data_IF_032266427897
#
_entry.id   IF_032266427897
#
_cell.length_a   1.000
_cell.length_b   1.000
_cell.length_c   1.000
_cell.angle_alpha   90.00
_cell.angle_beta   90.00
_cell.angle_gamma   90.00
#
_symmetry.space_group_name_H-M   'P 1'
#
loop_
_entity.id
_entity.type
_entity.pdbx_description
1 polymer ?
#
# COMPACT_ATOMS: atom_id res chain seq x y z
N UNK A 1 4.03 17.89 9.57
CA UNK A 1 5.27 17.50 10.57
C UNK A 1 6.45 17.30 10.11
N UNK A 2 6.92 16.99 8.89
CA UNK A 2 8.01 16.82 8.38
C UNK A 2 8.96 18.07 7.68
N UNK A 3 8.34 18.51 6.69
CA UNK A 3 8.12 19.81 6.34
C UNK A 3 8.41 20.66 7.57
N UNK A 4 7.52 21.14 8.66
CA UNK A 4 8.15 21.51 10.07
C UNK A 4 9.33 21.30 10.58
N UNK A 5 9.84 19.85 10.77
CA UNK A 5 11.18 19.74 11.24
C UNK A 5 12.12 20.15 10.06
N UNK A 6 12.15 20.24 8.49
CA UNK A 6 13.15 21.06 8.03
C UNK A 6 13.45 22.37 8.02
N UNK A 7 11.79 23.00 8.42
CA UNK A 7 12.30 24.57 8.43
C UNK A 7 12.79 24.45 10.18
N UNK A 8 12.12 24.09 10.88
CA UNK A 8 13.29 24.09 11.69
C UNK A 8 14.86 23.64 12.01
N UNK A 9 15.23 22.90 11.20
CA UNK A 9 16.57 22.54 10.67
C UNK A 9 17.20 23.79 9.81
N UNK A 10 16.38 24.25 9.41
CA UNK A 10 16.75 25.36 8.43
C UNK A 10 17.18 26.63 8.90
N UNK A 11 16.50 26.90 10.22
CA UNK A 11 16.07 28.06 11.27
C UNK A 11 17.34 28.33 11.95
N UNK A 12 18.42 27.01 12.22
CA UNK A 12 19.81 27.08 12.91
C UNK A 12 20.32 28.24 12.73
N UNK A 13 20.73 29.13 13.48
CA UNK A 13 21.90 29.51 13.69
C UNK A 13 23.02 29.12 13.35
N UNK A 14 23.78 29.72 12.04
CA UNK A 14 25.09 29.34 11.80
C UNK A 14 26.34 29.57 13.50
N UNK A 15 25.74 29.90 14.19
CA UNK A 15 26.57 30.60 15.09
C UNK A 15 25.97 31.34 16.46
N UNK A 16 25.97 30.41 17.57
CA UNK A 16 25.45 30.83 18.70
C UNK A 16 26.60 31.39 19.75
N UNK A 17 26.48 32.71 20.49
CA UNK A 17 27.75 32.76 21.55
C UNK A 17 26.77 32.31 22.93
N UNK A 18 27.52 31.76 23.71
CA UNK A 18 27.23 31.01 24.94
C UNK A 18 28.27 32.01 25.82
N UNK A 19 27.88 32.45 26.56
CA UNK A 19 28.67 33.78 27.52
C UNK A 19 30.07 34.11 26.58
N UNK A 20 31.42 33.42 27.13
CA UNK A 20 32.43 33.97 26.54
C UNK A 20 33.09 33.05 25.41
N UNK A 21 31.70 31.96 24.97
CA UNK A 21 32.76 30.89 24.10
C UNK A 21 31.35 30.95 23.02
N UNK A 22 32.13 31.33 21.27
CA UNK A 22 31.51 31.43 19.93
C UNK A 22 31.15 30.05 19.90
N UNK A 23 30.03 29.54 19.87
CA UNK A 23 30.17 27.88 19.09
C UNK A 23 29.77 27.86 17.90
N UNK A 24 30.33 27.19 16.59
CA UNK A 24 30.42 26.89 15.05
C UNK A 24 29.69 26.34 15.45
N UNK A 25 28.08 26.30 14.87
CA UNK A 25 27.10 25.14 14.11
C UNK A 25 27.09 25.20 13.16
N UNK A 26 27.49 25.77 11.61
CA UNK A 26 27.86 25.50 10.54
C UNK A 26 28.29 24.14 10.02
N UNK A 27 29.04 23.51 10.33
CA UNK A 27 29.14 21.46 10.74
C UNK A 27 28.04 20.71 11.11
N UNK A 28 27.49 21.34 12.10
CA UNK A 28 26.22 20.59 12.84
C UNK A 28 25.06 20.70 11.82
N UNK A 29 24.79 21.89 11.36
CA UNK A 29 23.53 22.26 10.53
C UNK A 29 23.98 21.32 9.15
N UNK A 30 25.26 21.62 8.23
CA UNK A 30 25.90 20.81 7.14
C UNK A 30 25.08 19.50 6.92
N UNK A 31 25.27 18.76 8.61
CA UNK A 31 25.20 17.24 9.05
C UNK A 31 23.29 16.95 9.16
N UNK A 32 23.09 18.12 9.94
CA UNK A 32 21.80 17.43 10.46
C UNK A 32 20.20 17.80 9.12
N UNK A 33 20.96 18.69 8.08
CA UNK A 33 19.65 19.13 7.17
C UNK A 33 19.77 17.90 6.27
N UNK A 34 20.85 17.05 5.72
CA UNK A 34 20.75 15.95 4.87
C UNK A 34 19.88 15.01 5.54
N UNK A 35 20.02 14.49 6.97
CA UNK A 35 19.61 13.35 7.60
C UNK A 35 18.09 13.11 7.31
N UNK A 36 17.24 14.11 7.81
CA UNK A 36 15.61 13.86 7.52
C UNK A 36 15.31 13.89 6.10
N UNK A 37 16.22 14.42 5.27
CA UNK A 37 16.48 14.36 3.62
C UNK A 37 16.59 12.82 3.52
N UNK A 38 17.19 12.52 3.89
CA UNK A 38 17.91 10.77 3.40
C UNK A 38 16.94 10.11 3.75
N UNK A 39 16.25 9.74 5.24
CA UNK A 39 15.58 8.86 5.45
C UNK A 39 13.85 9.47 4.76
N UNK A 40 13.38 10.22 4.70
CA UNK A 40 12.49 10.34 3.68
C UNK A 40 12.95 9.86 2.34
N UNK A 41 13.88 9.94 1.96
CA UNK A 41 14.57 9.65 0.25
C UNK A 41 13.94 8.15 0.11
N UNK A 42 14.62 7.19 1.61
CA UNK A 42 14.65 6.00 1.56
C UNK A 42 13.45 5.65 2.14
N UNK A 43 12.47 6.16 2.97
CA UNK A 43 10.84 5.42 2.91
C UNK A 43 10.19 6.06 1.32
N UNK A 44 10.30 7.09 0.98
CA UNK A 44 9.47 7.40 -0.25
C UNK A 44 10.06 5.88 -1.48
N UNK A 45 11.23 5.68 -1.02
CA UNK A 45 11.52 4.34 -2.05
C UNK A 45 10.97 2.63 -1.79
N UNK A 46 11.07 2.97 -0.07
CA UNK A 46 10.49 1.52 -0.05
C UNK A 46 8.81 1.59 0.07
N UNK A 47 8.28 2.54 0.58
CA UNK A 47 6.59 2.61 0.06
C UNK A 47 5.97 1.54 -1.26
N UNK A 48 6.82 2.08 -2.76
CA UNK A 48 6.65 1.33 -4.01
C UNK A 48 6.92 -0.08 -3.68
N UNK A 49 7.66 -0.73 -3.16
CA UNK A 49 7.94 -2.08 -3.07
C UNK A 49 6.95 -2.46 -2.08
N UNK A 50 6.78 -2.06 -1.51
CA UNK A 50 5.49 -2.66 -0.34
C UNK A 50 4.40 -2.48 -0.89
N UNK A 51 4.15 -1.01 -1.63
CA UNK A 51 3.01 -1.50 -2.17
C UNK A 51 2.86 -2.55 -3.62
N UNK A 52 3.63 -2.98 -4.01
CA UNK A 52 3.71 -4.02 -5.59
C UNK A 52 3.59 -5.31 -4.77
N UNK A 53 4.42 -5.53 -3.41
CA UNK A 53 4.09 -6.92 -2.65
C UNK A 53 2.86 -7.54 -1.81
N UNK A 54 2.23 -6.10 -1.66
CA UNK A 54 1.13 -6.50 -0.91
C UNK A 54 -0.33 -6.68 -1.93
N UNK A 55 0.00 -5.88 -2.96
CA UNK A 55 -1.24 -6.01 -4.26
C UNK A 55 -0.54 -6.80 -5.28
N UNK A 56 0.31 -7.86 -5.71
CA UNK A 56 0.47 -8.73 -5.87
C UNK A 56 0.01 -10.05 -5.08
N UNK A 57 -0.07 -10.04 -4.08
CA UNK A 57 -0.03 -10.88 -2.93
C UNK A 57 -1.89 -11.10 -2.72
N UNK A 58 -2.17 -9.80 -2.58
CA UNK A 58 -3.85 -9.83 -2.83
C UNK A 58 -4.21 -9.97 -4.37
N UNK A 59 -3.97 -9.72 -5.36
CA UNK A 59 -4.43 -9.88 -6.77
C UNK A 59 -4.03 -11.28 -6.79
N UNK A 60 -3.09 -12.23 -6.35
CA UNK A 60 -2.75 -13.55 -6.82
C UNK A 60 -4.10 -14.45 -6.09
N UNK A 61 -4.62 -14.02 -4.57
CA UNK A 61 -5.43 -14.73 -4.01
C UNK A 61 -6.50 -14.48 -4.29
N UNK A 62 -6.97 -13.39 -5.17
CA UNK A 62 -8.42 -13.18 -5.73
C UNK A 62 -8.79 -13.35 -7.08
N UNK A 63 -7.82 -13.71 -7.89
CA UNK A 63 -7.62 -14.13 -9.03
C UNK A 63 -7.68 -16.03 -8.75
N UNK A 64 -6.65 -16.29 -8.19
CA UNK A 64 -7.04 -17.52 -7.63
C UNK A 64 -8.24 -18.48 -7.29
N UNK A 65 -8.94 -17.51 -6.50
CA UNK A 65 -10.37 -17.59 -5.38
C UNK A 65 -11.09 -17.80 -7.08
N UNK A 66 -11.51 -16.82 -7.63
CA UNK A 66 -11.92 -16.12 -9.32
C UNK A 66 -11.77 -17.46 -10.32
N UNK A 67 -10.64 -17.99 -10.47
CA UNK A 67 -10.80 -19.47 -11.26
C UNK A 67 -11.52 -20.70 -10.78
N UNK A 68 -10.67 -20.69 -9.81
CA UNK A 68 -11.05 -21.78 -8.69
C UNK A 68 -13.04 -21.74 -9.07
N UNK A 69 -13.18 -20.82 -9.00
CA UNK A 69 -14.93 -20.84 -8.65
C UNK A 69 -15.64 -20.53 -9.97
N UNK A 70 -14.66 -20.42 -11.31
CA UNK A 70 -15.28 -20.39 -12.88
C UNK A 70 -15.29 -21.49 -13.35
N UNK A 71 -14.16 -22.56 -12.96
CA UNK A 71 -13.66 -23.65 -13.30
C UNK A 71 -14.43 -24.65 -13.44
N UNK A 72 -15.33 -24.87 -14.80
CA UNK A 72 -16.17 -26.42 -14.77
C UNK A 72 -16.30 -27.37 -13.37
N UNK A 73 -17.38 -28.05 -13.46
CA UNK A 73 -17.37 -28.84 -12.38
C UNK A 73 -18.19 -30.16 -13.19
N UNK A 74 -16.82 -31.09 -13.40
CA UNK A 74 -16.98 -32.38 -14.48
C UNK A 74 -17.32 -33.18 -13.23
N UNK A 75 -17.35 -33.08 -11.79
CA UNK A 75 -18.01 -34.64 -10.60
C UNK A 75 -18.97 -33.71 -9.91
N UNK A 76 -19.50 -33.99 -9.41
CA UNK A 76 -20.55 -33.55 -7.94
C UNK A 76 -19.48 -33.83 -6.57
N UNK A 77 -18.48 -33.98 -6.64
CA UNK A 77 -17.52 -33.94 -5.70
C UNK A 77 -17.03 -32.28 -5.78
N UNK A 78 -16.16 -32.04 -7.00
CA UNK A 78 -15.74 -30.87 -7.26
C UNK A 78 -16.89 -29.73 -6.86
N UNK A 79 -18.21 -30.05 -7.22
CA UNK A 79 -19.33 -28.93 -7.11
C UNK A 79 -19.36 -28.85 -4.98
N UNK A 80 -19.22 -29.62 -4.20
CA UNK A 80 -19.55 -29.91 -3.08
C UNK A 80 -18.24 -28.74 -2.80
N UNK A 81 -17.26 -29.16 -3.08
CA UNK A 81 -16.18 -28.47 -2.41
C UNK A 81 -15.58 -27.13 -2.89
N UNK A 82 -16.36 -26.55 -4.25
CA UNK A 82 -16.32 -25.09 -5.01
C UNK A 82 -17.42 -24.00 -3.66
N UNK A 83 -18.73 -25.09 -3.27
CA UNK A 83 -19.25 -24.69 -2.55
C UNK A 83 -18.94 -24.14 -1.03
N UNK A 84 -18.31 -25.49 -0.66
CA UNK A 84 -17.44 -25.35 0.71
C UNK A 84 -16.25 -23.98 0.42
N UNK A 85 -15.54 -23.80 -0.32
CA UNK A 85 -14.79 -23.04 -0.59
C UNK A 85 -15.49 -21.75 -0.77
N UNK A 86 -16.61 -21.23 -1.33
CA UNK A 86 -17.22 -20.53 -1.38
C UNK A 86 -17.69 -20.19 -0.16
N UNK A 87 -18.68 -20.68 0.75
CA UNK A 87 -18.25 -20.38 2.50
C UNK A 87 -17.06 -19.86 2.70
N UNK A 88 -15.78 -20.30 3.01
CA UNK A 88 -14.88 -19.91 3.32
C UNK A 88 -14.25 -18.57 2.83
N UNK A 89 -14.52 -18.42 1.49
CA UNK A 89 -14.33 -17.09 1.09
C UNK A 89 -15.05 -15.91 1.56
N UNK A 90 -16.51 -16.29 1.83
CA UNK A 90 -17.24 -15.06 2.25
C UNK A 90 -17.07 -15.29 3.76
N UNK A 91 -16.44 -15.86 4.50
CA UNK A 91 -16.26 -15.73 6.08
C UNK A 91 -14.86 -14.99 5.94
N UNK A 92 -14.29 -14.73 4.96
CA UNK A 92 -12.61 -14.25 4.62
C UNK A 92 -13.24 -12.95 4.09
N UNK A 93 -14.28 -12.71 3.31
CA UNK A 93 -14.43 -11.51 2.93
C UNK A 93 -14.46 -10.01 3.73
N UNK A 94 -14.82 -10.36 5.23
CA UNK A 94 -13.49 -9.09 5.83
C UNK A 94 -12.51 -8.78 5.70
N UNK A 95 -11.75 -9.88 6.05
CA UNK A 95 -10.39 -9.72 5.72
C UNK A 95 -10.32 -9.41 4.26
N UNK A 96 -10.48 -9.92 3.63
CA UNK A 96 -10.22 -8.92 2.15
C UNK A 96 -10.30 -7.40 2.19
N UNK A 97 -11.46 -7.27 2.38
CA UNK A 97 -11.82 -5.78 2.61
C UNK A 97 -11.02 -4.72 3.12
N UNK A 98 -10.50 -5.40 4.19
CA UNK A 98 -9.81 -4.69 5.30
C UNK A 98 -8.34 -4.46 4.15
N UNK A 99 -7.62 -5.47 3.76
CA UNK A 99 -6.43 -5.51 3.12
C UNK A 99 -6.97 -4.53 1.76
N UNK A 100 -8.16 -4.71 1.37
CA UNK A 100 -8.21 -3.73 -0.05
C UNK A 100 -8.25 -2.13 0.50
N UNK A 101 -8.72 -2.01 1.62
CA UNK A 101 -8.62 -0.59 2.69
C UNK A 101 -7.47 -0.17 2.58
N UNK A 102 -6.38 -1.21 3.33
CA UNK A 102 -4.65 -1.06 3.86
C UNK A 102 -4.08 -0.09 2.32
N UNK A 103 -4.58 -0.90 0.82
CA UNK A 103 -3.93 -1.02 -0.18
C UNK A 103 -4.40 0.37 -0.48
N UNK A 104 -5.35 0.68 -0.57
CA UNK A 104 -6.04 2.38 -0.67
C UNK A 104 -5.22 3.11 0.03
N UNK A 105 -5.32 2.58 1.22
CA UNK A 105 -4.50 4.19 2.00
C UNK A 105 -3.50 4.11 1.67
N UNK A 106 -2.01 3.17 1.01
CA UNK A 106 -0.91 3.09 0.81
C UNK A 106 -0.80 4.02 -0.86
N UNK A 107 -1.55 3.83 -1.34
CA UNK A 107 -1.76 4.37 -2.69
C UNK A 107 -2.38 5.73 -2.74
N UNK A 108 -3.39 6.14 -1.67
CA UNK A 108 -3.93 7.61 -1.26
C UNK A 108 -2.51 8.16 -0.81
N UNK A 109 -1.53 7.62 -0.03
CA UNK A 109 -0.32 8.39 0.60
C UNK A 109 0.83 8.43 -0.73
N UNK A 110 1.21 7.73 -1.25
CA UNK A 110 1.66 7.55 -2.87
C UNK A 110 1.37 8.79 -3.56
N UNK A 111 0.32 8.98 -3.49
CA UNK A 111 -0.34 10.36 -4.56
C UNK A 111 -0.49 11.93 -3.44
N UNK A 112 -0.49 11.31 -2.43
CA UNK A 112 -0.30 12.76 -1.21
C UNK A 112 0.85 13.56 -1.24
N UNK A 113 1.90 12.64 -1.59
CA UNK A 113 3.54 12.63 -1.27
C UNK A 113 4.28 12.62 -2.57
N UNK A 114 3.62 12.46 -3.88
CA UNK A 114 3.84 12.81 -4.94
C UNK A 114 4.41 11.76 -5.53
N UNK A 115 5.22 10.30 -4.58
CA UNK A 115 6.05 9.59 -5.42
C UNK A 115 5.77 9.13 -6.80
N UNK A 116 6.98 8.82 -7.81
CA UNK A 116 6.46 8.15 -8.67
C UNK A 116 6.43 7.31 -9.31
N UNK A 117 5.31 6.68 -9.44
CA UNK A 117 4.94 5.28 -9.23
C UNK A 117 4.79 5.08 -10.79
N UNK A 118 5.18 3.77 -11.34
CA UNK A 118 5.31 3.57 -12.14
C UNK A 118 3.81 3.52 -13.10
N UNK A 119 3.54 3.39 -14.29
CA UNK A 119 2.27 3.54 -14.64
C UNK A 119 1.81 2.37 -14.73
N UNK A 120 2.36 1.39 -14.87
CA UNK A 120 2.23 -0.27 -14.64
C UNK A 120 1.23 -0.70 -13.36
N UNK A 121 1.65 0.05 -11.96
CA UNK A 121 1.39 -0.56 -10.87
C UNK A 121 0.17 0.35 -10.84
N UNK A 122 -0.10 1.66 -11.40
CA UNK A 122 -1.12 2.56 -10.81
C UNK A 122 -2.53 1.83 -12.42
N UNK A 123 -1.85 1.15 -13.48
CA UNK A 123 -3.32 0.32 -14.20
C UNK A 123 -3.49 -1.10 -13.55
N UNK A 124 -2.53 -1.51 -12.80
CA UNK A 124 -3.00 -2.69 -12.17
C UNK A 124 -3.61 -2.62 -10.91
N UNK A 125 -3.53 -1.11 -9.84
CA UNK A 125 -4.22 -0.84 -8.57
C UNK A 125 -5.57 -0.74 -9.39
N UNK A 126 -5.71 -0.12 -10.51
CA UNK A 126 -7.37 -0.08 -11.08
C UNK A 126 -8.17 -1.36 -11.82
N UNK A 127 -6.83 -2.24 -11.80
CA UNK A 127 -7.94 -3.38 -12.30
C UNK A 127 -8.12 -4.20 -11.13
N UNK A 128 -7.36 -3.88 -9.58
CA UNK A 128 -8.23 -4.64 -8.78
C UNK A 128 -9.29 -4.12 -7.99
N UNK A 129 -9.97 -2.95 -8.39
CA UNK A 129 -11.30 -2.39 -8.39
C UNK A 129 -12.19 -3.19 -9.19
N UNK A 130 -11.82 -3.30 -10.60
CA UNK A 130 -12.40 -3.58 -11.26
C UNK A 130 -12.71 -5.40 -11.08
N UNK A 131 -11.49 -6.09 -10.29
CA UNK A 131 -11.85 -7.59 -10.15
C UNK A 131 -12.20 -8.01 -8.87
N UNK A 132 -12.01 -7.28 -7.82
CA UNK A 132 -12.92 -7.58 -6.83
C UNK A 132 -14.29 -7.30 -7.00
N UNK A 133 -14.58 -5.85 -7.47
CA UNK A 133 -16.40 -5.92 -8.01
C UNK A 133 -16.60 -7.17 -8.36
N UNK A 134 -15.89 -7.83 -9.51
CA UNK A 134 -16.39 -8.83 -10.60
C UNK A 134 -16.98 -10.10 -8.98
N UNK A 135 -15.94 -10.30 -8.65
CA UNK A 135 -15.52 -11.75 -7.49
C UNK A 135 -17.00 -11.29 -6.91
N UNK A 136 -17.17 -9.76 -5.93
CA UNK A 136 -18.33 -9.51 -5.40
C UNK A 136 -19.78 -9.73 -6.49
N UNK A 137 -19.73 -9.28 -7.40
CA UNK A 137 -20.70 -9.61 -8.26
C UNK A 137 -21.09 -11.57 -8.51
N UNK A 138 -20.16 -12.01 -8.52
CA UNK A 138 -20.09 -13.48 -9.03
C UNK A 138 -20.40 -14.06 -7.68
N UNK A 139 -20.32 -13.56 -6.69
CA UNK A 139 -20.95 -14.09 -5.15
C UNK A 139 -22.37 -13.32 -5.44
N UNK A 140 -22.90 -12.79 -5.74
CA UNK A 140 -24.44 -12.27 -5.52
C UNK A 140 -25.53 -12.96 -6.74
N UNK A 141 -24.56 -13.22 -7.90
CA UNK A 141 -25.21 -14.38 -8.78
C UNK A 141 -25.73 -15.15 -7.99
N UNK A 142 -24.93 -16.04 -7.52
CA UNK A 142 -24.68 -17.54 -6.96
C UNK A 142 -26.06 -17.58 -5.99
N UNK A 143 -26.16 -16.38 -5.02
CA UNK A 143 -27.23 -16.27 -4.52
C UNK A 143 -28.88 -16.61 -4.80
N UNK A 144 -29.28 -16.50 -5.81
CA UNK A 144 -30.14 -16.07 -6.29
C UNK A 144 -30.80 -17.50 -7.17
N UNK A 145 -29.71 -18.40 -7.56
CA UNK A 145 -30.41 -19.74 -8.20
C UNK A 145 -30.34 -21.17 -7.21
#
# INVERSE_FOLDING_TARGET
MLAEQRSRMEALPDTVDVGIIRVNCRKLKATLVPAPTTCLARLHAMLPCLAGELFDGFMGEVQTALSRLQAPCSSVEDYVEQIQFLAQVRDSERSLDMRCNEIHEIYQLIDEFAIPVPAMDRAAYATMDSTYNTLKDSEAQRQLT
#
